data_IF_693797416211
#
_entry.id   IF_693797416211
#
_cell.length_a   1.000
_cell.length_b   1.000
_cell.length_c   1.000
_cell.angle_alpha   90.00
_cell.angle_beta   90.00
_cell.angle_gamma   90.00
#
_symmetry.space_group_name_H-M   'P 1'
#
loop_
_entity.id
_entity.type
_entity.pdbx_description
1 polymer ?
#
# COMPACT_ATOMS: atom_id res chain seq x y z
N UNK A 1 -10.61 -21.62 7.40
CA UNK A 1 -9.42 -20.57 7.72
C UNK A 1 -8.48 -20.99 8.11
N UNK A 2 -7.14 -20.44 7.21
CA UNK A 2 -6.22 -20.82 7.60
C UNK A 2 -6.07 -20.16 9.07
N UNK A 3 -4.58 -20.88 9.69
CA UNK A 3 -4.66 -20.12 11.39
C UNK A 3 -3.54 -19.11 10.99
N UNK A 4 -3.65 -17.87 12.00
CA UNK A 4 -2.22 -17.29 12.29
C UNK A 4 -1.15 -17.54 11.86
N UNK A 5 -0.79 -18.62 12.91
CA UNK A 5 0.35 -19.14 12.55
C UNK A 5 0.65 -19.80 11.51
N UNK A 6 0.05 -20.58 10.51
CA UNK A 6 0.28 -21.09 9.28
C UNK A 6 0.42 -19.96 7.94
N UNK A 7 -0.34 -18.68 8.21
CA UNK A 7 -0.16 -17.61 7.59
C UNK A 7 1.51 -16.79 7.38
N UNK A 8 2.02 -17.06 9.07
CA UNK A 8 2.62 -16.48 9.53
C UNK A 8 4.04 -17.16 9.20
N UNK A 9 3.93 -18.44 9.35
CA UNK A 9 4.99 -19.53 8.82
C UNK A 9 5.00 -18.94 7.06
N UNK A 10 4.19 -19.32 6.48
CA UNK A 10 3.97 -19.54 4.99
C UNK A 10 4.55 -17.71 4.00
N UNK A 11 4.37 -16.72 5.48
CA UNK A 11 4.96 -15.42 4.91
C UNK A 11 6.49 -15.33 5.31
N UNK A 12 6.77 -16.03 5.71
CA UNK A 12 8.34 -15.80 6.68
C UNK A 12 8.05 -14.66 7.85
N UNK A 13 6.79 -14.59 8.82
CA UNK A 13 6.82 -13.86 9.71
C UNK A 13 7.12 -14.45 11.18
N UNK A 14 8.36 -13.65 11.86
CA UNK A 14 8.94 -13.89 12.42
C UNK A 14 8.84 -13.45 13.99
N UNK A 15 7.67 -14.07 15.54
CA UNK A 15 7.71 -13.61 16.21
C UNK A 15 6.30 -14.18 16.99
N UNK A 16 6.20 -14.03 18.16
CA UNK A 16 4.90 -14.70 18.68
C UNK A 16 3.78 -13.30 19.70
N UNK A 17 4.51 -12.09 19.60
CA UNK A 17 3.94 -10.68 19.64
C UNK A 17 2.54 -10.84 20.03
N UNK A 18 1.55 -10.38 20.95
CA UNK A 18 0.14 -10.52 20.86
C UNK A 18 -0.34 -9.57 20.11
N UNK A 19 0.36 -8.44 19.79
CA UNK A 19 0.20 -6.86 18.92
C UNK A 19 0.52 -7.67 17.05
N UNK A 20 1.69 -7.93 16.89
CA UNK A 20 1.95 -8.71 15.67
C UNK A 20 1.02 -9.61 15.17
N UNK A 21 0.54 -10.78 16.27
CA UNK A 21 -0.45 -12.25 16.02
C UNK A 21 -1.85 -11.22 15.63
N UNK A 22 -2.39 -9.74 16.22
CA UNK A 22 -3.69 -9.44 15.86
C UNK A 22 -2.97 -8.41 14.40
N UNK A 23 -2.03 -8.31 14.73
CA UNK A 23 -1.96 -7.59 12.91
C UNK A 23 -2.42 -8.07 11.85
N UNK A 24 -1.67 -9.89 12.12
CA UNK A 24 -1.85 -10.78 10.84
C UNK A 24 -2.95 -11.59 10.97
N UNK A 25 -3.98 -11.42 11.98
CA UNK A 25 -5.47 -11.51 12.37
C UNK A 25 -6.34 -10.68 11.60
N UNK A 26 -6.19 -9.54 11.41
CA UNK A 26 -6.77 -8.44 10.76
C UNK A 26 -6.65 -8.61 9.26
N UNK A 27 -5.16 -8.78 8.78
CA UNK A 27 -5.05 -9.20 7.59
C UNK A 27 -5.77 -10.22 7.16
N UNK A 28 -6.05 -11.28 7.80
CA UNK A 28 -6.51 -12.42 7.07
C UNK A 28 -8.29 -12.13 6.97
N UNK A 29 -9.05 -11.68 8.33
CA UNK A 29 -9.81 -10.48 8.02
C UNK A 29 -10.29 -9.92 7.01
N UNK A 30 -9.92 -9.12 6.78
CA UNK A 30 -10.28 -8.17 5.70
C UNK A 30 -9.89 -8.74 4.23
N UNK A 31 -8.92 -9.50 4.20
CA UNK A 31 -8.95 -10.11 2.77
C UNK A 31 -9.81 -9.83 2.00
N UNK A 32 -10.86 -11.02 2.15
CA UNK A 32 -12.25 -11.47 1.28
C UNK A 32 -12.72 -10.46 0.61
N UNK A 33 -12.40 -9.12 1.10
CA UNK A 33 -13.00 -7.89 1.34
C UNK A 33 -12.66 -6.81 -0.09
N UNK A 34 -13.00 -5.79 -0.38
CA UNK A 34 -12.27 -4.90 -0.96
C UNK A 34 -12.32 -3.68 -0.63
N UNK A 35 -12.20 -3.54 1.16
CA UNK A 35 -11.84 -2.49 1.39
C UNK A 35 -10.68 -2.43 1.30
N UNK A 36 -10.25 -0.66 1.26
CA UNK A 36 -8.99 -0.31 1.52
C UNK A 36 -8.50 -0.50 3.02
N UNK A 37 -6.91 -0.86 3.34
CA UNK A 37 -6.30 -0.64 4.39
C UNK A 37 -4.89 -0.05 4.69
N UNK A 38 -5.07 0.38 5.42
CA UNK A 38 -3.77 1.79 5.69
C UNK A 38 -3.11 0.79 6.94
N UNK A 39 -1.60 0.09 6.47
CA UNK A 39 -0.56 -0.29 7.33
C UNK A 39 0.07 0.57 8.04
N UNK A 40 0.18 1.02 9.42
CA UNK A 40 0.92 1.34 9.76
C UNK A 40 1.95 1.17 10.90
N UNK A 41 3.15 1.84 10.91
CA UNK A 41 4.35 1.52 11.92
C UNK A 41 6.04 2.08 11.01
N UNK A 42 7.01 2.12 12.31
CA UNK A 42 8.00 2.16 11.73
C UNK A 42 9.00 1.68 10.69
N UNK A 43 9.60 2.59 9.99
CA UNK A 43 10.14 1.66 8.82
C UNK A 43 10.88 0.37 9.74
N UNK A 44 11.11 -0.16 8.39
CA UNK A 44 11.74 -1.82 8.88
C UNK A 44 11.07 -2.82 9.43
N UNK A 45 9.51 -2.25 10.01
CA UNK A 45 8.93 -3.62 11.02
C UNK A 45 8.52 -4.35 10.17
N UNK A 46 8.20 -4.65 8.84
CA UNK A 46 7.86 -5.42 7.81
C UNK A 46 6.26 -5.13 7.45
N UNK A 47 6.03 -4.49 6.99
CA UNK A 47 4.66 -3.28 6.69
C UNK A 47 4.55 -4.27 5.57
N UNK A 48 5.68 -4.41 4.41
CA UNK A 48 5.04 -5.25 3.13
C UNK A 48 4.62 -6.72 3.18
N UNK A 49 5.06 -7.36 4.54
CA UNK A 49 3.72 -8.70 4.30
C UNK A 49 3.11 -8.33 4.70
N UNK A 50 2.07 -7.40 4.92
CA UNK A 50 1.15 -7.11 5.43
C UNK A 50 -0.17 -7.54 4.40
N UNK A 51 -0.08 -6.55 3.04
CA UNK A 51 -0.73 -6.51 1.73
C UNK A 51 -0.38 -7.57 1.24
N UNK A 52 0.48 -8.74 0.83
CA UNK A 52 0.63 -10.11 0.39
C UNK A 52 0.11 -10.75 0.92
N UNK A 53 -0.18 -11.29 2.53
CA UNK A 53 -0.83 -11.94 3.15
C UNK A 53 -2.64 -11.28 2.47
N UNK A 54 -2.95 -9.98 2.60
CA UNK A 54 -4.13 -9.38 1.93
C UNK A 54 -4.60 -9.48 0.36
N UNK A 55 -3.65 -9.72 -0.20
CA UNK A 55 -3.49 -10.32 -1.91
C UNK A 55 -4.07 -11.68 -2.08
N UNK A 56 -2.89 -12.28 -1.67
CA UNK A 56 -3.06 -14.08 -1.84
C UNK A 56 -3.98 -14.94 -1.14
N UNK A 57 -4.99 -13.81 -0.34
CA UNK A 57 -5.77 -14.39 0.26
C UNK A 57 -7.51 -13.52 0.48
N UNK A 58 -7.47 -12.76 -0.91
CA UNK A 58 -8.31 -12.42 -1.50
C UNK A 58 -8.87 -13.17 -3.06
N UNK A 59 -10.05 -12.53 -3.51
CA UNK A 59 -10.62 -13.16 -4.62
C UNK A 59 -9.83 -12.54 -5.92
N UNK A 60 -8.65 -11.81 -5.38
CA UNK A 60 -7.78 -10.91 -6.44
C UNK A 60 -6.81 -11.48 -6.54
N UNK A 61 -6.40 -12.86 -5.96
CA UNK A 61 -5.27 -13.44 -5.33
C UNK A 61 -4.43 -13.69 -6.71
N UNK A 62 -5.51 -14.05 -7.88
CA UNK A 62 -4.88 -14.39 -9.10
C UNK A 62 -4.20 -13.18 -9.92
N UNK A 63 -4.94 -12.25 -9.86
CA UNK A 63 -4.98 -10.59 -10.42
C UNK A 63 -3.41 -10.14 -10.03
N UNK A 64 -2.86 -9.55 -10.72
CA UNK A 64 -1.51 -8.64 -10.75
C UNK A 64 -1.81 -7.39 -9.39
N UNK A 65 -0.54 -8.07 -8.27
CA UNK A 65 0.20 -7.71 -6.96
C UNK A 65 1.41 -6.34 -7.71
N UNK A 66 1.25 -5.34 -7.46
CA UNK A 66 2.35 -4.20 -7.80
C UNK A 66 2.35 -3.36 -6.36
N UNK A 67 3.72 -3.46 -6.14
CA UNK A 67 4.12 -2.84 -4.98
C UNK A 67 4.78 -1.39 -5.37
N UNK A 68 4.61 -0.35 -4.95
CA UNK A 68 5.09 0.96 -5.34
C UNK A 68 5.33 1.31 -4.04
N UNK A 69 7.07 2.33 -4.12
CA UNK A 69 7.28 2.78 -3.07
C UNK A 69 7.16 4.55 -3.55
N UNK A 70 6.34 5.17 -3.17
CA UNK A 70 6.07 6.36 -3.09
C UNK A 70 7.32 7.88 -3.20
N UNK A 71 7.72 7.13 -1.89
CA UNK A 71 8.85 7.95 -1.48
C UNK A 71 10.30 7.61 -2.41
N UNK A 72 10.36 6.67 -2.91
CA UNK A 72 11.29 6.58 -4.00
C UNK A 72 10.85 6.60 -5.83
N UNK A 73 10.03 7.72 -5.54
CA UNK A 73 9.96 8.45 -7.12
C UNK A 73 9.76 9.43 -6.83
N UNK A 74 10.16 10.30 -7.86
CA UNK A 74 10.18 11.49 -7.97
C UNK A 74 9.13 12.58 -8.47
N UNK A 75 9.07 13.50 -7.33
CA UNK A 75 7.53 14.09 -7.70
C UNK A 75 6.81 14.58 -8.91
N UNK A 76 8.36 14.63 -9.97
CA UNK A 76 8.07 14.98 -11.37
C UNK A 76 7.44 14.30 -12.43
N UNK A 77 7.72 12.86 -12.23
CA UNK A 77 7.23 11.49 -12.75
C UNK A 77 6.24 10.36 -11.95
N UNK A 78 5.72 11.10 -10.54
CA UNK A 78 5.19 10.22 -9.87
C UNK A 78 3.62 10.18 -10.45
N UNK A 79 2.69 10.84 -11.43
CA UNK A 79 2.04 11.10 -11.53
C UNK A 79 1.51 10.38 -12.69
N UNK A 80 2.66 10.13 -13.54
CA UNK A 80 2.98 9.94 -15.27
C UNK A 80 3.16 8.15 -14.86
N UNK A 81 3.85 7.60 -13.85
CA UNK A 81 4.16 5.91 -13.09
C UNK A 81 3.24 5.89 -12.57
N UNK A 82 1.98 6.42 -11.37
CA UNK A 82 0.82 6.03 -11.25
C UNK A 82 -0.69 5.60 -12.65
N UNK A 83 -0.47 7.22 -12.76
CA UNK A 83 -1.69 6.97 -14.16
C UNK A 83 -1.29 7.22 -15.49
N UNK A 84 0.17 6.85 -15.85
CA UNK A 84 0.23 7.17 -17.03
C UNK A 84 0.24 8.83 -18.30
N UNK A 85 0.74 8.67 -19.30
CA UNK A 85 0.85 9.52 -19.84
C UNK A 85 0.40 9.50 -21.31
N UNK A 86 0.10 10.70 -21.86
CA UNK A 86 0.18 10.73 -23.39
C UNK A 86 0.99 10.61 -23.82
N UNK A 87 1.58 10.50 -25.41
CA UNK A 87 2.74 10.96 -26.20
C UNK A 87 2.83 12.21 -25.98
N UNK A 88 4.36 13.38 -25.73
CA UNK A 88 3.61 14.75 -25.76
C UNK A 88 3.38 15.24 -24.65
N UNK A 89 2.92 14.23 -23.71
CA UNK A 89 2.24 15.55 -22.43
C UNK A 89 3.70 16.25 -21.56
N UNK A 90 4.50 16.19 -21.92
CA UNK A 90 6.24 16.55 -21.30
C UNK A 90 7.26 16.35 -22.21
N UNK A 91 8.19 17.14 -21.89
CA UNK A 91 9.66 16.63 -22.66
C UNK A 91 9.77 15.56 -22.00
N UNK A 92 10.59 14.63 -23.42
CA UNK A 92 10.42 13.23 -22.98
C UNK A 92 9.56 12.51 -23.06
N UNK A 93 8.41 12.57 -23.18
CA UNK A 93 7.11 11.84 -23.57
C UNK A 93 7.36 11.66 -24.58
N UNK A 94 7.97 10.29 -25.67
CA UNK A 94 8.14 10.18 -27.10
C UNK A 94 6.86 9.19 -27.20
N UNK A 95 6.28 8.43 -26.17
CA UNK A 95 5.23 7.40 -25.97
C UNK A 95 4.53 7.63 -25.39
N UNK A 96 2.99 7.39 -25.64
CA UNK A 96 1.74 6.63 -24.37
C UNK A 96 2.97 5.49 -23.98
N UNK A 97 2.49 5.86 -22.48
CA UNK A 97 2.52 4.96 -21.74
C UNK A 97 1.42 4.46 -20.24
N UNK A 98 1.37 3.29 -20.12
CA UNK A 98 0.22 2.62 -18.84
C UNK A 98 1.00 2.92 -17.55
N UNK A 99 0.00 3.41 -16.76
CA UNK A 99 0.50 4.14 -15.60
C UNK A 99 -0.01 2.23 -14.78
N UNK A 100 0.54 2.32 -13.44
CA UNK A 100 -0.02 0.98 -12.54
C UNK A 100 -1.14 0.92 -12.33
N UNK A 101 -2.16 1.97 -12.36
CA UNK A 101 -3.63 1.68 -12.36
C UNK A 101 -4.37 1.11 -13.37
N UNK A 102 -3.52 0.96 -14.22
CA UNK A 102 -4.12 0.44 -15.63
C UNK A 102 -3.06 -0.74 -15.59
N UNK A 103 -2.21 -1.06 -15.44
CA UNK A 103 -1.76 -2.05 -15.66
C UNK A 103 -2.14 -3.25 -14.39
N UNK A 104 -2.70 -2.89 -13.31
CA UNK A 104 -2.95 -3.62 -12.29
C UNK A 104 -4.44 -3.85 -11.76
N UNK A 105 -5.59 -3.37 -13.11
CA UNK A 105 -6.64 -3.60 -13.38
C UNK A 105 -7.33 -4.70 -12.96
N UNK A 106 -8.32 -5.32 -11.54
CA UNK A 106 -8.78 -6.53 -11.23
C UNK A 106 -7.81 -7.40 -10.27
N UNK A 107 -6.17 -6.31 -10.28
CA UNK A 107 -5.48 -6.78 -9.31
C UNK A 107 -5.46 -5.69 -7.67
N UNK A 108 -3.88 -6.31 -7.40
CA UNK A 108 -4.16 -5.10 -5.93
C UNK A 108 -2.86 -4.11 -6.17
N UNK A 109 -2.79 -2.84 -5.56
CA UNK A 109 -1.56 -2.23 -5.61
C UNK A 109 -1.57 -2.07 -4.39
N UNK A 110 -0.04 -1.52 -3.70
CA UNK A 110 0.31 -1.70 -2.16
C UNK A 110 1.03 -0.58 -2.68
N UNK A 111 0.91 0.71 -2.04
CA UNK A 111 1.29 1.95 -1.78
C UNK A 111 2.21 1.76 -0.60
N UNK A 112 3.55 1.75 -0.67
CA UNK A 112 4.39 2.09 0.35
C UNK A 112 4.54 3.87 0.50
N UNK A 113 5.08 4.02 2.27
CA UNK A 113 5.46 5.38 2.02
C UNK A 113 4.60 6.54 1.36
N UNK A 114 3.04 6.01 1.55
CA UNK A 114 1.95 7.00 1.16
C UNK A 114 1.84 8.63 1.45
N UNK A 115 2.22 8.72 2.64
CA UNK A 115 2.18 10.06 3.60
C UNK A 115 3.28 10.99 2.69
N UNK A 116 4.27 10.63 1.75
CA UNK A 116 4.76 11.51 0.50
C UNK A 116 4.56 11.73 -0.79
N UNK A 117 3.51 11.30 -0.98
CA UNK A 117 2.48 11.55 -1.95
C UNK A 117 2.32 13.03 -1.97
N UNK A 118 2.47 13.92 -3.42
CA UNK A 118 2.39 15.52 -3.32
C UNK A 118 0.88 15.34 -3.27
N UNK A 119 0.30 16.99 -2.83
CA UNK A 119 -0.66 16.67 -2.72
C UNK A 119 -1.87 16.89 -3.96
N UNK A 120 -1.34 17.03 -5.28
CA UNK A 120 -1.80 17.25 -6.77
C UNK A 120 -2.15 15.42 -6.60
N UNK A 121 -0.95 14.62 -6.97
CA UNK A 121 -1.36 13.26 -6.41
C UNK A 121 -2.39 12.35 -5.75
N UNK A 122 -2.77 12.83 -4.61
CA UNK A 122 -3.66 12.82 -3.64
C UNK A 122 -4.85 12.84 -4.19
N UNK A 123 -5.17 14.08 -5.04
CA UNK A 123 -6.52 14.37 -5.32
C UNK A 123 -6.62 13.10 -6.50
N UNK A 124 -5.96 12.73 -7.13
CA UNK A 124 -5.70 11.86 -8.31
C UNK A 124 -6.34 10.52 -7.78
N UNK A 125 -5.26 10.14 -6.41
CA UNK A 125 -5.65 8.77 -6.07
C UNK A 125 -7.27 8.56 -4.97
N UNK A 126 -7.52 9.54 -4.84
CA UNK A 126 -8.59 9.87 -4.13
C UNK A 126 -9.86 9.53 -5.17
N UNK A 127 -9.71 9.95 -6.41
CA UNK A 127 -10.56 9.91 -7.88
C UNK A 127 -10.64 8.57 -7.77
N UNK A 128 -9.68 7.90 -8.03
CA UNK A 128 -9.62 6.14 -8.04
C UNK A 128 -10.26 5.40 -7.06
N UNK A 129 -9.68 5.89 -5.41
CA UNK A 129 -10.56 5.43 -4.23
C UNK A 129 -12.36 5.90 -4.41
N UNK A 130 -12.80 6.65 -4.76
CA UNK A 130 -14.06 6.91 -4.97
C UNK A 130 -14.88 6.40 -5.81
N UNK A 131 -14.40 6.87 -7.23
CA UNK A 131 -15.04 6.79 -8.28
C UNK A 131 -14.43 5.48 -9.41
N UNK A 132 -13.58 4.70 -8.92
CA UNK A 132 -12.73 4.08 -9.98
C UNK A 132 -11.95 4.77 -11.08
N UNK A 133 -12.12 5.57 -11.07
CA UNK A 133 -11.80 6.47 -12.24
C UNK A 133 -10.31 7.08 -11.85
N UNK A 134 -9.31 7.49 -13.03
CA UNK A 134 -8.29 8.27 -13.57
C UNK A 134 -8.44 8.67 -14.51
N UNK A 135 -7.18 9.44 -14.85
CA UNK A 135 -6.64 10.47 -16.28
C UNK A 135 -5.36 10.12 -16.17
N UNK A 136 -4.72 9.68 -17.09
CA UNK A 136 -3.60 10.18 -17.91
C UNK A 136 -2.71 11.20 -17.90
N UNK A 137 -1.67 11.78 -17.83
CA UNK A 137 -0.92 13.02 -17.92
C UNK A 137 -1.37 13.25 -19.50
N UNK A 138 -1.33 14.60 -19.57
CA UNK A 138 -2.16 15.07 -20.96
C UNK A 138 -3.00 14.35 -21.66
N UNK A 139 -4.04 13.82 -20.98
CA UNK A 139 -5.03 13.29 -21.29
C UNK A 139 -5.96 14.07 -20.42
N UNK A 140 -7.58 14.23 -21.35
CA UNK A 140 -9.04 14.66 -20.89
C UNK A 140 -10.08 13.59 -20.36
N UNK A 141 -9.37 12.17 -21.15
CA UNK A 141 -10.23 11.25 -20.71
C UNK A 141 -9.96 10.40 -19.59
N UNK A 142 -11.26 10.12 -18.98
CA UNK A 142 -11.43 9.36 -17.96
C UNK A 142 -11.38 7.77 -18.36
N UNK A 143 -10.46 7.25 -17.64
CA UNK A 143 -10.29 5.56 -17.78
C UNK A 143 -10.95 4.78 -16.45
N UNK A 144 -11.59 3.93 -16.24
CA UNK A 144 -11.91 2.81 -15.20
C UNK A 144 -10.89 2.02 -14.77
N UNK A 145 -10.57 1.99 -13.95
CA UNK A 145 -9.64 0.80 -13.51
C UNK A 145 -11.00 -0.32 -11.55
N UNK A 146 -10.56 -1.21 -11.79
CA UNK A 146 -11.13 -1.66 -10.69
C UNK A 146 -10.02 -2.73 -9.83
N UNK A 147 -9.38 -1.64 -9.10
CA UNK A 147 -8.05 -2.17 -8.16
C UNK A 147 -8.31 -1.95 -6.62
N UNK A 148 -7.66 -3.36 -5.82
CA UNK A 148 -8.09 -2.55 -4.36
C UNK A 148 -6.30 -1.99 -4.02
N UNK A 149 -6.52 -1.15 -3.03
CA UNK A 149 -5.94 -0.15 -2.55
C UNK A 149 -5.36 -0.49 -1.09
N UNK A 150 -4.51 -0.90 -0.84
CA UNK A 150 -3.62 -1.07 0.59
C UNK A 150 -2.52 -0.24 0.34
N UNK A 151 -2.30 0.96 1.21
CA UNK A 151 -1.23 1.70 1.85
C UNK A 151 -0.56 1.15 2.94
N UNK A 152 0.78 1.93 2.81
CA UNK A 152 1.63 2.11 4.15
C UNK A 152 2.34 3.15 4.43
N UNK A 153 2.71 3.67 5.53
CA UNK A 153 3.10 4.73 6.25
C UNK A 153 3.79 4.45 7.26
N UNK A 154 4.97 5.09 7.45
CA UNK A 154 5.68 5.61 8.72
C UNK A 154 5.24 6.95 9.30
N UNK A 155 4.44 7.42 8.95
CA UNK A 155 4.46 8.98 9.21
C UNK A 155 2.96 9.35 10.12
N UNK A 156 3.36 9.93 11.15
CA UNK A 156 1.94 10.11 11.60
C UNK A 156 0.79 11.10 11.21
N UNK A 157 -0.31 10.09 10.73
CA UNK A 157 -1.14 11.53 9.90
C UNK A 157 -1.89 12.07 9.78
N UNK A 158 -2.18 12.37 11.10
CA UNK A 158 -2.88 13.56 11.89
C UNK A 158 -2.10 14.35 11.97
N UNK A 159 -0.23 14.41 11.88
CA UNK A 159 0.35 15.46 11.99
C UNK A 159 0.67 15.58 10.64
N UNK A 160 0.85 15.18 9.70
CA UNK A 160 0.70 15.25 8.29
C UNK A 160 -0.78 16.26 7.63
N UNK A 161 -1.84 15.52 8.29
CA UNK A 161 -3.09 16.32 7.78
C UNK A 161 -3.26 17.91 8.46
N UNK A 162 -2.61 18.28 9.54
CA UNK A 162 -2.38 19.56 10.84
C UNK A 162 -1.52 19.88 9.70
N UNK A 163 -0.48 20.16 9.04
CA UNK A 163 0.34 20.65 8.34
C UNK A 163 -0.10 20.85 7.12
N UNK A 164 -1.02 20.42 6.11
CA UNK A 164 -1.80 20.54 5.35
C UNK A 164 -0.71 19.67 4.25
N UNK A 165 -0.16 18.56 4.84
CA UNK A 165 0.74 17.89 3.97
C UNK A 165 0.24 16.76 2.90
N UNK A 166 -1.17 16.24 4.03
CA UNK A 166 -1.83 15.51 3.25
C UNK A 166 -3.28 15.62 4.00
N UNK A 167 -4.06 15.18 2.62
CA UNK A 167 -5.78 15.81 2.56
C UNK A 167 -6.77 14.68 3.72
N UNK A 168 -7.11 15.22 4.54
CA UNK A 168 -7.98 14.20 5.32
C UNK A 168 -8.99 13.22 4.67
N UNK A 169 -9.55 13.44 3.57
CA UNK A 169 -10.51 12.88 2.99
C UNK A 169 -10.24 11.60 2.49
N UNK A 170 -8.85 12.02 1.91
CA UNK A 170 -7.83 10.63 1.66
C UNK A 170 -7.86 9.60 2.54
N UNK A 171 -7.26 10.20 3.88
CA UNK A 171 -6.85 9.78 4.66
C UNK A 171 -7.86 8.87 5.45
N UNK A 172 -9.12 9.77 5.68
CA UNK A 172 -10.26 8.17 5.83
C UNK A 172 -10.53 7.71 4.83
N UNK A 173 -10.64 7.80 3.56
CA UNK A 173 -10.93 7.13 2.28
C UNK A 173 -9.33 5.82 2.70
N UNK A 174 -8.56 5.51 3.03
CA UNK A 174 -7.25 4.38 2.83
C UNK A 174 -7.59 4.09 4.32
N UNK A 175 -7.77 4.58 5.41
CA UNK A 175 -7.71 4.09 6.42
C UNK A 175 -9.56 3.34 7.30
N UNK A 176 -9.64 3.00 5.75
CA UNK A 176 -11.35 2.19 6.60
C UNK A 176 -10.96 0.95 6.99
N UNK A 177 -9.86 0.29 7.40
CA UNK A 177 -9.34 -0.32 8.40
C UNK A 177 -7.86 -0.05 8.46
N UNK A 178 -7.39 0.38 9.36
CA UNK A 178 -6.35 0.24 10.10
C UNK A 178 -5.76 -0.90 10.89
N UNK A 179 -4.11 -1.01 10.25
CA UNK A 179 -3.44 -2.17 10.31
C UNK A 179 -1.95 -1.89 11.27
N UNK A 180 -1.95 -1.94 13.04
CA UNK A 180 -0.69 -1.28 13.09
C UNK A 180 0.03 -2.40 13.60
N UNK A 181 1.72 -2.28 13.00
CA UNK A 181 2.69 -3.17 13.79
C UNK A 181 3.56 -2.41 14.33
N UNK A 182 3.86 -3.75 15.35
CA UNK A 182 4.97 -2.87 16.32
C UNK A 182 6.12 -2.29 16.05
N UNK A 183 6.79 -1.74 16.81
CA UNK A 183 8.36 -1.67 16.67
C UNK A 183 8.96 -2.82 17.45
N UNK A 184 9.98 -3.06 17.02
CA UNK A 184 10.76 -4.18 17.53
C UNK A 184 10.61 -4.09 19.05
N UNK A 185 10.85 -2.90 19.62
CA UNK A 185 11.39 -2.58 21.40
C UNK A 185 10.24 -3.00 21.81
N UNK A 186 9.01 -3.31 21.12
CA UNK A 186 7.60 -3.13 21.86
C UNK A 186 7.60 -4.73 21.57
N UNK A 187 8.16 -5.63 21.01
CA UNK A 187 8.22 -7.01 21.05
C UNK A 187 9.52 -7.49 21.33
N UNK A 188 10.16 -7.33 22.64
CA UNK A 188 10.91 -7.42 23.27
C UNK A 188 11.58 -9.00 23.35
N UNK A 189 10.00 -10.23 23.55
CA UNK A 189 10.61 -11.08 23.52
C UNK A 189 10.67 -11.69 22.09
N UNK A 190 10.29 -11.15 20.81
CA UNK A 190 10.87 -11.59 19.81
C UNK A 190 12.06 -11.31 19.38
N UNK A 191 12.96 -10.70 20.05
CA UNK A 191 14.16 -10.25 19.59
C UNK A 191 15.08 -11.95 19.45
N UNK A 192 15.24 -12.52 20.30
CA UNK A 192 16.16 -13.81 19.95
C UNK A 192 15.40 -14.61 18.44
N UNK A 193 14.44 -14.36 18.73
CA UNK A 193 13.93 -15.58 17.55
C UNK A 193 14.46 -14.93 16.56
N UNK A 194 14.17 -13.71 15.69
CA UNK A 194 14.64 -12.82 14.75
C UNK A 194 15.83 -13.19 14.94
N UNK A 195 17.18 -12.76 16.01
CA UNK A 195 18.37 -13.29 15.84
C UNK A 195 18.76 -14.62 15.37
N UNK A 196 18.13 -15.57 16.03
CA UNK A 196 18.21 -16.99 15.34
C UNK A 196 18.40 -16.92 13.97
N UNK A 197 17.32 -16.64 13.60
CA UNK A 197 16.61 -16.74 12.03
C UNK A 197 18.00 -16.19 11.40
N UNK A 198 18.37 -14.81 11.51
CA UNK A 198 19.37 -14.32 10.44
C UNK A 198 20.93 -14.70 10.85
N UNK A 199 21.21 -15.07 11.95
CA UNK A 199 22.31 -15.60 12.26
C UNK A 199 22.67 -17.13 11.30
N UNK A 200 21.01 -17.69 11.04
CA UNK A 200 21.17 -19.16 10.60
C UNK A 200 21.47 -19.19 8.81
N UNK A 201 21.13 -18.07 8.78
CA UNK A 201 21.07 -17.51 7.12
C UNK A 201 22.21 -17.10 6.56
#
# INVERSE_FOLDING_TARGET
MESVQAIKQRFEIIGNDPKLNRAVEKAIQVAPTDISVLVTGESGVGKESIPKIIHSLSHRKHGKYIAVNCGAIPEGTIDSELFGHEKGSFTGATNTREGYFEVADGGTIFLDEVGELPLTTQVRLLRVLENGEFIKVGSSQVQKTNVRIVAATNVNMFDAIEKGKFREDLFYRLSTVDIMLPPLRDRKDDIHLLFRKFAAD
#
